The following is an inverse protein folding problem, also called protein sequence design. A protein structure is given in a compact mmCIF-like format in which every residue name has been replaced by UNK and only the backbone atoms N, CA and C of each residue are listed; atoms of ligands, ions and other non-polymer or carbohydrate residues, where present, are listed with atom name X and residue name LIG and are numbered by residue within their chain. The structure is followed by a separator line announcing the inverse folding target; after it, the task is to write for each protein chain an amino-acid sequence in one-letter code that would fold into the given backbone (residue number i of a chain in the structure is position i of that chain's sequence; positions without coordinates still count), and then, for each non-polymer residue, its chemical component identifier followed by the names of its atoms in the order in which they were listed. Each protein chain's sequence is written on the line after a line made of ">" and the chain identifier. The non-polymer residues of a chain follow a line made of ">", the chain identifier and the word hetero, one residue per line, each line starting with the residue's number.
data_IF_923228573031
#
_entry.id   IF_923228573031
#
_cell.length_a   1.000
_cell.length_b   1.000
_cell.length_c   1.000
_cell.angle_alpha   90.00
_cell.angle_beta   90.00
_cell.angle_gamma   90.00
#
_symmetry.space_group_name_H-M   'P 1'
#
loop_
_entity.id
_entity.type
_entity.pdbx_description
1 polymer ?
#
# COMPACT_ATOMS: atom_id res chain seq x y z
N UNK A 1 -58.92 -54.62 -51.93
CA UNK A 1 -58.94 -53.88 -50.33
C UNK A 1 -57.42 -53.54 -50.96
N UNK A 2 -57.68 -51.94 -51.55
CA UNK A 2 -57.93 -50.90 -50.88
C UNK A 2 -56.47 -50.78 -50.63
N UNK A 3 -55.63 -49.33 -51.31
CA UNK A 3 -55.57 -48.77 -51.93
C UNK A 3 -54.48 -47.84 -51.95
N UNK A 4 -53.56 -47.38 -53.15
CA UNK A 4 -53.27 -46.07 -53.76
C UNK A 4 -52.79 -45.33 -52.50
N UNK A 5 -51.85 -44.60 -53.12
CA UNK A 5 -50.87 -44.07 -54.31
C UNK A 5 -49.65 -43.37 -53.76
N UNK A 6 -48.46 -43.19 -54.48
CA UNK A 6 -47.50 -41.39 -54.32
C UNK A 6 -46.98 -41.20 -53.50
N UNK A 7 -45.42 -41.13 -53.11
CA UNK A 7 -44.90 -40.69 -54.76
C UNK A 7 -43.51 -39.38 -53.93
N UNK A 8 -42.84 -40.04 -54.48
CA UNK A 8 -41.88 -38.63 -54.77
C UNK A 8 -40.52 -38.26 -53.79
N UNK A 9 -39.21 -38.76 -54.28
CA UNK A 9 -38.19 -38.12 -53.26
C UNK A 9 -37.46 -36.94 -53.78
N UNK A 10 -36.90 -36.40 -52.59
CA UNK A 10 -36.05 -35.49 -52.78
C UNK A 10 -35.24 -35.34 -51.15
N UNK A 11 -33.97 -34.99 -51.58
CA UNK A 11 -32.70 -35.21 -50.75
C UNK A 11 -32.60 -33.81 -50.14
N UNK A 12 -32.20 -33.77 -48.66
CA UNK A 12 -31.12 -32.91 -47.50
C UNK A 12 -31.31 -31.55 -47.70
N UNK A 13 -30.77 -30.96 -46.60
CA UNK A 13 -30.47 -31.34 -45.62
C UNK A 13 -30.26 -30.94 -44.07
N UNK A 14 -29.54 -30.98 -43.54
CA UNK A 14 -29.33 -30.41 -41.61
C UNK A 14 -29.72 -29.67 -41.04
N UNK A 15 -30.23 -29.40 -40.00
CA UNK A 15 -29.95 -28.33 -39.23
C UNK A 15 -30.69 -28.91 -37.50
N UNK A 16 -30.12 -29.54 -36.48
CA UNK A 16 -30.72 -29.69 -35.53
C UNK A 16 -29.98 -28.61 -34.70
N UNK A 17 -31.02 -27.28 -34.68
CA UNK A 17 -30.99 -26.63 -33.65
C UNK A 17 -30.63 -26.78 -32.24
N UNK A 18 -29.08 -27.11 -31.43
CA UNK A 18 -29.36 -27.24 -30.50
C UNK A 18 -28.64 -25.66 -29.76
N UNK A 19 -30.03 -25.71 -28.95
CA UNK A 19 -30.35 -24.37 -27.81
C UNK A 19 -29.15 -24.80 -26.55
N UNK A 20 -27.34 -23.99 -27.21
CA UNK A 20 -27.33 -24.24 -26.10
C UNK A 20 -27.03 -23.18 -24.99
N UNK A 21 -28.10 -23.57 -23.97
CA UNK A 21 -28.50 -22.96 -22.67
C UNK A 21 -26.82 -22.71 -21.99
N UNK A 22 -26.25 -21.50 -22.56
CA UNK A 22 -24.87 -21.15 -22.06
C UNK A 22 -25.34 -20.94 -20.34
N UNK A 23 -25.21 -22.09 -19.47
CA UNK A 23 -24.97 -21.64 -18.14
C UNK A 23 -23.94 -20.72 -17.97
N UNK A 24 -23.40 -19.76 -17.71
CA UNK A 24 -22.47 -19.19 -17.05
C UNK A 24 -22.58 -19.80 -16.23
N UNK A 25 -21.52 -20.88 -15.64
CA UNK A 25 -21.00 -21.24 -14.17
C UNK A 25 -20.66 -19.71 -13.53
N UNK A 26 -21.59 -19.29 -12.78
CA UNK A 26 -21.18 -18.25 -11.87
C UNK A 26 -20.56 -19.00 -10.57
N UNK A 27 -18.84 -19.02 -10.97
CA UNK A 27 -18.30 -19.12 -9.70
C UNK A 27 -19.11 -18.33 -8.71
N UNK A 28 -19.41 -19.13 -7.84
CA UNK A 28 -19.99 -18.41 -6.49
C UNK A 28 -19.48 -17.77 -5.70
N UNK A 29 -20.13 -16.50 -6.20
CA UNK A 29 -19.64 -15.56 -4.85
C UNK A 29 -19.76 -16.02 -3.58
N UNK A 30 -18.74 -15.36 -2.87
CA UNK A 30 -19.51 -15.87 -0.96
C UNK A 30 -21.10 -15.54 -1.23
N UNK A 31 -22.02 -15.81 -0.08
CA UNK A 31 -23.08 -15.11 0.29
C UNK A 31 -22.86 -14.16 0.90
N UNK A 32 -23.15 -12.67 0.62
CA UNK A 32 -22.76 -11.12 0.90
C UNK A 32 -22.83 -11.28 2.80
N UNK A 33 -21.62 -10.92 3.52
CA UNK A 33 -21.65 -11.14 4.67
C UNK A 33 -22.43 -9.66 5.12
N UNK A 34 -23.11 -9.10 4.19
CA UNK A 34 -23.68 -7.22 5.17
C UNK A 34 -25.25 -7.07 5.17
N UNK A 35 -25.39 -6.51 5.65
CA UNK A 35 -26.70 -6.32 6.40
C UNK A 35 -27.31 -5.72 5.07
N UNK A 36 -27.01 -4.41 4.19
CA UNK A 36 -27.16 -4.48 2.84
C UNK A 36 -26.19 -5.23 2.04
N UNK A 37 -27.35 -6.33 0.90
CA UNK A 37 -26.79 -7.07 -0.16
C UNK A 37 -26.08 -5.87 -1.16
N UNK A 38 -26.76 -4.35 -1.34
CA UNK A 38 -26.28 -3.80 -2.37
C UNK A 38 -24.26 -3.46 -1.72
N UNK A 39 -23.95 -3.76 -0.57
CA UNK A 39 -22.79 -3.50 -0.29
C UNK A 39 -21.66 -4.47 -0.64
N UNK A 40 -22.17 -5.68 -1.45
CA UNK A 40 -21.34 -6.45 -1.54
C UNK A 40 -20.73 -6.31 -3.25
N UNK A 41 -21.39 -5.21 -3.72
CA UNK A 41 -21.01 -4.65 -5.26
C UNK A 41 -19.53 -4.11 -5.08
N UNK A 42 -18.81 -4.23 -6.10
CA UNK A 42 -17.76 -3.63 -6.49
C UNK A 42 -18.27 -1.77 -5.99
N UNK A 43 -17.04 -1.15 -5.74
CA UNK A 43 -17.24 0.25 -5.21
C UNK A 43 -16.95 0.71 -6.73
N UNK A 44 -17.87 1.69 -7.63
CA UNK A 44 -17.24 2.15 -8.78
C UNK A 44 -16.99 3.49 -9.03
N UNK A 45 -16.43 4.48 -9.87
CA UNK A 45 -16.33 5.52 -9.92
C UNK A 45 -14.85 5.50 -9.61
N UNK A 46 -14.12 6.41 -10.56
CA UNK A 46 -13.40 7.17 -10.67
C UNK A 46 -13.14 8.71 -9.50
N UNK A 47 -11.61 8.16 -8.73
CA UNK A 47 -11.57 9.95 -7.98
C UNK A 47 -10.70 10.33 -8.47
N UNK A 48 -10.74 11.65 -8.04
CA UNK A 48 -9.74 12.59 -8.13
C UNK A 48 -8.17 12.58 -7.93
N UNK A 49 -8.55 12.09 -6.30
CA UNK A 49 -7.50 11.89 -5.52
C UNK A 49 -7.67 10.90 -4.12
N UNK A 50 -6.42 10.16 -3.89
CA UNK A 50 -6.88 8.67 -3.31
C UNK A 50 -6.56 9.15 -1.93
N UNK A 51 -6.57 8.54 -0.78
CA UNK A 51 -6.50 8.42 0.63
C UNK A 51 -6.65 6.79 1.09
N UNK A 52 -5.22 6.35 0.60
CA UNK A 52 -5.24 4.83 0.27
C UNK A 52 -4.38 4.59 1.82
N UNK A 53 -5.10 3.34 2.35
CA UNK A 53 -4.38 3.34 3.82
C UNK A 53 -4.25 1.79 3.53
N UNK A 54 -3.14 1.30 4.91
CA UNK A 54 -2.99 0.19 4.59
C UNK A 54 -3.64 -0.71 6.53
N UNK A 55 -4.48 -1.66 6.65
CA UNK A 55 -4.77 -2.20 7.71
C UNK A 55 -4.14 -3.42 7.95
N UNK A 56 -3.64 -3.33 9.29
CA UNK A 56 -2.83 -4.69 9.97
C UNK A 56 -3.98 -5.36 10.87
N UNK A 57 -4.93 -5.53 10.18
CA UNK A 57 -6.22 -6.29 11.05
C UNK A 57 -6.19 -5.78 12.50
N UNK A 58 -7.46 -6.29 12.83
CA UNK A 58 -8.17 -5.74 14.24
C UNK A 58 -9.00 -5.31 14.33
N UNK A 59 -9.61 -4.36 15.39
CA UNK A 59 -10.78 -3.41 15.39
C UNK A 59 -10.87 -2.37 15.34
N UNK A 60 -9.41 -1.44 15.13
CA UNK A 60 -8.97 -0.30 15.12
C UNK A 60 -9.97 0.62 13.74
N UNK A 61 -10.16 -0.10 12.95
CA UNK A 61 -11.03 0.62 11.83
C UNK A 61 -12.28 1.06 12.04
N UNK A 62 -12.48 0.92 13.54
CA UNK A 62 -13.74 1.35 13.90
C UNK A 62 -13.63 2.78 13.92
N UNK A 63 -12.17 3.17 14.23
CA UNK A 63 -12.81 4.20 14.91
C UNK A 63 -11.54 5.35 13.39
N UNK A 64 -11.17 4.75 12.36
CA UNK A 64 -10.61 5.21 11.27
C UNK A 64 -11.51 6.72 10.59
N UNK A 65 -10.73 7.63 10.56
CA UNK A 65 -11.54 9.18 9.60
C UNK A 65 -12.15 8.62 8.42
N UNK A 66 -13.30 7.74 8.20
CA UNK A 66 -13.92 7.04 6.83
C UNK A 66 -14.44 8.76 5.61
N UNK A 67 -14.41 10.02 6.51
CA UNK A 67 -14.17 10.83 5.79
C UNK A 67 -13.71 11.23 4.07
N UNK A 68 -12.62 10.56 4.37
CA UNK A 68 -11.41 10.77 3.72
C UNK A 68 -11.36 9.45 2.77
N UNK A 69 -10.76 8.48 3.81
CA UNK A 69 -10.24 7.21 2.87
C UNK A 69 -11.09 6.75 1.77
N UNK A 70 -10.31 6.26 0.79
CA UNK A 70 -11.07 6.33 -0.68
C UNK A 70 -10.18 4.30 -0.73
N UNK A 71 -9.16 4.17 -0.38
CA UNK A 71 -9.01 2.37 -0.42
C UNK A 71 -8.69 1.70 0.75
N UNK A 72 -9.07 0.63 1.47
CA UNK A 72 -8.13 0.36 2.33
C UNK A 72 -7.51 -0.91 2.19
N UNK A 73 -6.10 -1.27 1.82
CA UNK A 73 -5.24 -2.66 1.91
C UNK A 73 -5.25 -2.96 2.51
N UNK A 74 -5.78 -4.37 2.60
CA UNK A 74 -6.17 -5.33 3.56
C UNK A 74 -4.98 -6.46 3.58
N UNK A 75 -4.11 -5.89 5.02
CA UNK A 75 -2.48 -7.05 5.47
C UNK A 75 -2.80 -7.77 6.42
N UNK A 76 -4.34 -7.48 7.02
CA UNK A 76 -4.58 -8.27 8.17
C UNK A 76 -5.21 -9.53 7.24
N UNK A 77 -6.40 -10.41 8.32
CA UNK A 77 -7.40 -11.46 7.84
C UNK A 77 -8.13 -10.45 7.81
N UNK A 78 -8.74 -11.26 6.47
CA UNK A 78 -10.13 -10.51 5.99
C UNK A 78 -11.09 -10.81 7.37
N UNK A 79 -11.84 -9.69 7.17
CA UNK A 79 -12.68 -9.26 7.89
C UNK A 79 -13.84 -8.50 7.92
N UNK A 80 -14.81 -9.39 7.22
CA UNK A 80 -15.96 -8.85 6.80
C UNK A 80 -17.21 -7.71 7.36
N UNK A 81 -17.21 -7.40 8.51
CA UNK A 81 -17.33 -6.56 9.08
C UNK A 81 -16.90 -4.78 8.53
N UNK A 82 -15.50 -4.70 8.69
CA UNK A 82 -14.45 -4.03 8.05
C UNK A 82 -14.85 -3.56 6.61
N UNK A 83 -15.29 -4.74 5.40
CA UNK A 83 -15.87 -4.92 4.03
C UNK A 83 -16.85 -3.77 4.06
N UNK A 84 -18.02 -4.51 4.72
CA UNK A 84 -19.01 -3.67 4.73
C UNK A 84 -19.22 -2.55 5.42
N UNK A 85 -18.69 -2.49 6.41
CA UNK A 85 -18.58 -0.79 6.65
C UNK A 85 -17.64 -0.07 5.92
N UNK A 86 -16.46 -0.87 5.06
CA UNK A 86 -15.69 0.33 4.04
C UNK A 86 -16.50 0.73 3.02
N UNK A 87 -17.36 -0.42 2.16
CA UNK A 87 -18.09 -0.30 1.10
C UNK A 87 -19.48 0.97 1.98
N UNK A 88 -19.62 0.73 2.68
CA UNK A 88 -20.99 1.42 3.30
C UNK A 88 -20.20 3.04 3.38
N UNK A 89 -19.10 3.61 3.20
CA UNK A 89 -18.53 4.66 3.52
C UNK A 89 -17.93 4.79 2.02
N UNK A 90 -18.70 4.07 0.83
CA UNK A 90 -17.55 4.21 -0.13
C UNK A 90 -16.36 4.16 -0.69
N UNK A 91 -15.28 3.29 0.83
CA UNK A 91 -14.32 3.30 0.18
C UNK A 91 -14.16 1.73 -0.39
N UNK A 92 -13.12 1.72 -1.06
CA UNK A 92 -12.49 0.31 -1.54
C UNK A 92 -11.80 -0.61 -0.88
N UNK A 93 -12.21 -1.90 -0.85
CA UNK A 93 -10.72 -3.17 -0.13
C UNK A 93 -10.37 -3.88 -0.87
N UNK A 94 -8.96 -3.55 -1.09
CA UNK A 94 -8.41 -4.28 -1.67
C UNK A 94 -7.25 -5.67 -1.07
N UNK A 95 -7.32 -6.49 -1.62
CA UNK A 95 -6.12 -7.46 -0.92
C UNK A 95 -4.83 -7.00 -0.92
N UNK A 96 -4.33 -7.99 -0.05
CA UNK A 96 -2.62 -8.26 -0.43
C UNK A 96 -2.55 -9.53 -1.27
N UNK A 97 -1.42 -8.82 -2.13
CA UNK A 97 -1.04 -9.48 -3.04
C UNK A 97 0.85 -9.95 -3.02
N UNK A 98 1.13 -10.87 -2.51
CA UNK A 98 2.64 -11.32 -2.89
C UNK A 98 2.93 -12.76 -3.29
N UNK A 99 3.67 -12.81 -4.30
CA UNK A 99 4.38 -13.97 -4.95
C UNK A 99 6.05 -14.26 -5.15
N UNK A 100 6.32 -15.12 -5.59
CA UNK A 100 8.15 -15.33 -5.58
C UNK A 100 8.75 -15.13 -6.69
N UNK A 101 9.41 -14.16 -6.80
CA UNK A 101 9.72 -13.22 -8.40
C UNK A 101 10.37 -14.41 -9.02
N UNK A 102 10.89 -15.76 -8.45
CA UNK A 102 11.57 -16.55 -9.07
C UNK A 102 10.17 -17.30 -10.32
N UNK A 103 8.83 -17.75 -9.21
CA UNK A 103 7.94 -18.64 -9.86
C UNK A 103 7.16 -17.89 -10.65
N UNK A 104 7.42 -16.37 -10.57
CA UNK A 104 6.49 -15.73 -11.70
C UNK A 104 7.17 -15.73 -13.16
N UNK A 105 8.37 -16.03 -13.10
CA UNK A 105 9.06 -16.03 -14.21
C UNK A 105 8.34 -17.55 -15.83
N UNK A 106 7.64 -18.42 -14.92
CA UNK A 106 6.90 -19.19 -15.51
C UNK A 106 5.43 -18.42 -15.49
N UNK A 107 4.81 -18.05 -16.51
CA UNK A 107 3.32 -17.13 -17.14
C UNK A 107 2.40 -18.34 -16.56
N UNK A 108 2.59 -19.81 -16.62
CA UNK A 108 1.29 -20.67 -16.08
C UNK A 108 1.21 -20.28 -14.61
N UNK A 109 2.55 -20.14 -13.90
CA UNK A 109 1.98 -19.90 -11.99
C UNK A 109 1.68 -18.29 -12.16
N UNK A 110 1.83 -17.55 -13.09
CA UNK A 110 1.45 -15.86 -13.09
C UNK A 110 -0.23 -16.09 -13.16
N UNK A 111 -0.37 -17.12 -14.34
CA UNK A 111 -2.04 -17.30 -14.12
C UNK A 111 -2.83 -17.77 -13.58
N UNK A 112 -2.27 -18.62 -12.72
CA UNK A 112 -2.51 -19.92 -11.71
C UNK A 112 -2.96 -18.83 -10.23
N UNK A 113 -1.70 -18.27 -9.87
CA UNK A 113 -1.96 -17.17 -8.76
C UNK A 113 -2.81 -16.00 -8.85
N UNK A 114 -3.02 -15.42 -10.36
CA UNK A 114 -3.99 -13.96 -10.67
C UNK A 114 -5.64 -14.90 -10.79
N UNK A 115 -5.48 -16.12 -11.25
CA UNK A 115 -7.08 -16.66 -10.90
C UNK A 115 -7.56 -16.61 -9.56
N UNK A 116 -6.52 -17.07 -9.24
CA UNK A 116 -6.53 -17.49 -7.22
C UNK A 116 -6.90 -16.05 -6.49
N UNK A 117 -6.50 -15.06 -6.77
CA UNK A 117 -6.33 -13.89 -6.20
C UNK A 117 -7.68 -12.80 -7.18
N UNK A 118 -8.45 -13.60 -8.13
CA UNK A 118 -9.29 -12.82 -8.47
C UNK A 118 -10.79 -13.88 -8.08
N UNK A 119 -10.52 -15.04 -7.93
CA UNK A 119 -11.18 -15.81 -7.18
C UNK A 119 -11.70 -15.63 -6.08
N UNK A 120 -10.85 -15.42 -5.11
CA UNK A 120 -10.80 -14.76 -4.05
C UNK A 120 -11.61 -13.69 -3.67
N UNK A 121 -11.20 -12.22 -4.13
CA UNK A 121 -11.91 -11.26 -4.24
C UNK A 121 -13.23 -11.40 -4.39
N UNK A 122 -13.27 -11.82 -5.41
CA UNK A 122 -15.26 -11.91 -5.41
C UNK A 122 -15.37 -13.16 -4.61
N UNK A 123 -15.09 -13.99 -3.94
CA UNK A 123 -15.91 -14.58 -3.14
C UNK A 123 -15.53 -13.39 -1.44
N UNK A 124 -15.18 -12.87 -1.41
CA UNK A 124 -14.66 -11.71 -0.26
C UNK A 124 -14.91 -10.44 -0.70
N UNK A 125 -15.81 -9.96 -1.72
CA UNK A 125 -16.31 -8.85 -2.24
C UNK A 125 -14.99 -7.85 -2.33
N UNK A 126 -14.49 -7.89 -2.66
CA UNK A 126 -13.10 -7.21 -2.78
C UNK A 126 -13.18 -6.28 -3.91
N UNK A 127 -13.02 -5.14 -3.80
CA UNK A 127 -12.75 -4.03 -4.92
C UNK A 127 -11.29 -4.61 -5.73
N UNK A 128 -10.41 -5.05 -5.69
CA UNK A 128 -8.97 -5.33 -5.84
C UNK A 128 -8.06 -6.06 -5.14
N UNK A 129 -6.69 -5.54 -5.96
CA UNK A 129 -5.31 -6.33 -5.08
C UNK A 129 -4.39 -4.99 -4.69
N UNK A 130 -3.34 -4.75 -3.78
CA UNK A 130 -2.49 -4.41 -3.89
C UNK A 130 -1.54 -5.21 -4.04
N UNK A 131 -0.60 -5.24 -4.84
CA UNK A 131 0.51 -5.91 -4.85
C UNK A 131 1.97 -5.55 -4.20
N UNK A 132 2.60 -6.42 -3.20
CA UNK A 132 3.25 -5.96 -2.32
C UNK A 132 4.14 -6.95 -2.32
N UNK A 133 5.40 -6.83 -3.37
CA UNK A 133 7.11 -7.84 -4.10
C UNK A 133 7.82 -6.87 -3.71
N UNK A 134 9.08 -7.02 -2.22
CA UNK A 134 9.47 -6.62 -2.10
C UNK A 134 10.99 -7.44 -2.51
N UNK A 135 11.07 -8.18 -2.95
CA UNK A 135 12.68 -9.36 -3.27
C UNK A 135 13.59 -8.80 -4.60
N UNK A 136 14.44 -8.84 -4.28
CA UNK A 136 15.50 -8.40 -4.92
C UNK A 136 15.58 -9.01 -6.72
N UNK A 137 15.72 -8.22 -7.52
CA UNK A 137 15.58 -8.27 -8.99
C UNK A 137 16.15 -7.61 -9.11
N UNK A 138 17.26 -8.30 -10.54
CA UNK A 138 18.27 -7.69 -11.17
C UNK A 138 18.08 -6.71 -12.40
N UNK A 139 18.33 -5.85 -13.15
CA UNK A 139 18.05 -5.01 -14.35
C UNK A 139 18.03 -5.83 -15.14
N UNK A 140 16.93 -6.04 -15.70
CA UNK A 140 16.91 -7.19 -17.73
C UNK A 140 17.10 -8.59 -17.27
N UNK A 141 17.11 -9.09 -15.87
CA UNK A 141 16.47 -10.55 -15.73
C UNK A 141 15.46 -10.96 -16.08
N UNK A 142 15.12 -12.46 -16.22
CA UNK A 142 13.77 -12.89 -16.48
C UNK A 142 12.91 -12.52 -15.47
N UNK A 143 13.33 -12.07 -14.40
CA UNK A 143 11.97 -11.79 -13.39
C UNK A 143 11.34 -10.41 -13.09
N UNK A 144 12.92 -9.55 -14.22
CA UNK A 144 12.55 -8.13 -14.43
C UNK A 144 11.17 -8.01 -15.40
N UNK A 145 11.27 -8.80 -16.28
CA UNK A 145 10.19 -8.55 -17.13
C UNK A 145 8.91 -9.58 -17.01
N UNK A 146 8.88 -10.62 -16.15
CA UNK A 146 8.05 -11.15 -15.41
C UNK A 146 7.29 -10.71 -14.38
N UNK A 147 8.18 -9.65 -13.75
CA UNK A 147 7.43 -8.73 -13.00
C UNK A 147 6.49 -8.01 -13.37
N UNK A 148 6.66 -7.13 -14.15
CA UNK A 148 6.12 -6.60 -15.19
C UNK A 148 4.89 -6.77 -15.77
N UNK A 149 5.01 -8.44 -16.48
CA UNK A 149 3.90 -8.95 -16.89
C UNK A 149 3.05 -9.52 -15.81
N UNK A 150 3.47 -9.65 -14.70
CA UNK A 150 2.51 -10.38 -13.74
C UNK A 150 1.51 -8.85 -13.19
N UNK A 151 2.10 -7.63 -13.28
CA UNK A 151 1.34 -6.83 -12.52
C UNK A 151 0.14 -6.49 -13.70
N UNK A 152 0.51 -6.76 -15.20
CA UNK A 152 -0.53 -6.09 -16.47
C UNK A 152 -1.08 -7.43 -16.66
N UNK A 153 -0.68 -8.76 -16.75
CA UNK A 153 -1.66 -9.94 -16.30
C UNK A 153 -2.77 -9.56 -15.29
N UNK A 154 -2.40 -9.23 -14.29
CA UNK A 154 -3.29 -9.56 -13.10
C UNK A 154 -4.08 -8.19 -13.35
N UNK A 155 -3.95 -6.62 -13.66
CA UNK A 155 -4.60 -5.99 -13.96
C UNK A 155 -6.37 -6.12 -15.44
N UNK A 156 -5.30 -6.57 -16.24
CA UNK A 156 -6.76 -7.42 -17.11
C UNK A 156 -7.33 -8.29 -16.96
N UNK A 157 -6.99 -9.41 -15.75
CA UNK A 157 -7.67 -9.98 -15.49
C UNK A 157 -8.67 -9.26 -14.04
N UNK A 158 -8.20 -8.49 -13.25
CA UNK A 158 -9.88 -8.01 -12.22
C UNK A 158 -10.28 -6.94 -12.83
N UNK A 159 -9.72 -6.22 -14.21
CA UNK A 159 -10.58 -5.26 -14.24
C UNK A 159 -11.79 -5.96 -15.44
N UNK A 160 -11.61 -7.27 -15.99
CA UNK A 160 -12.50 -8.00 -16.61
C UNK A 160 -13.21 -9.03 -15.84
N UNK A 161 -12.71 -9.21 -14.56
CA UNK A 161 -14.08 -10.14 -13.85
C UNK A 161 -14.44 -9.67 -12.51
N UNK A 162 -14.24 -8.19 -12.46
CA UNK A 162 -14.50 -7.34 -11.05
C UNK A 162 -14.52 -5.62 -11.96
N UNK A 163 -15.60 -5.42 -12.84
CA UNK A 163 -15.68 -4.18 -13.08
C UNK A 163 -15.75 -3.10 -12.13
N UNK A 164 -14.31 -2.49 -12.15
CA UNK A 164 -14.41 -0.97 -11.37
C UNK A 164 -13.07 -1.18 -10.15
N UNK A 165 -12.83 -2.43 -10.66
CA UNK A 165 -11.47 -2.92 -9.28
C UNK A 165 -10.59 -2.57 -9.73
N UNK A 166 -9.42 -1.95 -8.76
CA UNK A 166 -8.21 -1.45 -8.33
C UNK A 166 -7.33 -2.02 -8.50
N UNK A 167 -6.34 -2.13 -9.04
CA UNK A 167 -4.93 -3.02 -8.87
C UNK A 167 -3.75 -2.02 -8.63
N UNK A 168 -3.07 -2.28 -7.48
CA UNK A 168 -1.84 -1.24 -7.39
C UNK A 168 -0.63 -1.79 -6.76
N UNK A 169 0.41 -1.34 -6.65
CA UNK A 169 1.94 -2.10 -6.55
C UNK A 169 2.45 -1.05 -5.91
N UNK A 170 3.31 -1.46 -4.95
CA UNK A 170 3.95 -0.61 -3.66
C UNK A 170 5.29 -1.06 -4.51
N UNK A 171 6.25 0.46 -4.57
CA UNK A 171 7.53 0.19 -4.95
C UNK A 171 8.03 1.22 -4.19
N UNK A 172 9.29 0.96 -4.34
CA UNK A 172 10.74 1.28 -2.94
C UNK A 172 10.88 2.97 -2.77
N UNK A 173 10.98 3.56 -1.99
CA UNK A 173 11.06 4.61 -1.60
C UNK A 173 12.08 5.37 -2.47
N UNK A 174 12.46 4.53 -3.14
CA UNK A 174 13.61 5.36 -4.34
C UNK A 174 14.15 4.31 -5.63
N UNK A 175 13.65 4.78 -7.12
CA UNK A 175 14.00 4.22 -8.63
C UNK A 175 15.35 3.49 -8.40
N UNK A 176 16.36 4.47 -7.41
CA UNK A 176 17.74 4.09 -8.22
C UNK A 176 18.08 2.62 -7.69
N UNK A 177 17.09 1.41 -7.78
CA UNK A 177 17.92 -0.08 -7.45
C UNK A 177 17.69 -0.09 -5.64
N UNK A 178 17.56 0.70 -5.12
CA UNK A 178 17.09 0.64 -3.41
C UNK A 178 16.82 -0.95 -3.27
N UNK A 179 17.93 -1.68 -2.68
CA UNK A 179 17.52 -2.75 -2.00
C UNK A 179 17.68 -3.80 -2.75
N UNK A 180 18.46 -3.47 -3.58
CA UNK A 180 18.36 -4.20 -5.21
C UNK A 180 17.05 -4.47 -6.02
N UNK A 181 16.33 -4.02 -5.98
CA UNK A 181 14.43 -3.74 -6.45
C UNK A 181 14.84 -3.46 -7.80
N UNK A 182 15.86 -3.39 -8.73
CA UNK A 182 15.82 -2.98 -9.99
C UNK A 182 14.46 -2.96 -11.11
N UNK A 183 13.60 -2.62 -10.51
CA UNK A 183 12.30 -3.12 -11.50
C UNK A 183 12.33 -2.00 -12.46
N UNK A 184 11.27 -2.55 -13.65
CA UNK A 184 10.82 -1.71 -14.50
C UNK A 184 9.39 -0.96 -13.60
N UNK A 185 10.41 0.09 -12.92
CA UNK A 185 9.16 1.08 -12.43
C UNK A 185 8.21 1.62 -13.13
N UNK A 186 8.27 2.38 -14.78
CA UNK A 186 7.76 2.77 -16.06
C UNK A 186 7.21 1.70 -16.38
N UNK A 187 7.48 0.75 -16.55
CA UNK A 187 6.06 -0.33 -16.92
C UNK A 187 5.01 -0.67 -16.31
N UNK A 188 5.82 -1.36 -14.85
CA UNK A 188 4.82 -1.76 -13.73
C UNK A 188 3.83 -0.21 -13.36
N UNK A 189 4.12 0.68 -13.52
CA UNK A 189 3.32 2.25 -13.41
C UNK A 189 2.58 2.10 -14.60
N UNK A 190 2.84 2.10 -15.84
CA UNK A 190 1.52 1.81 -17.21
C UNK A 190 0.92 0.53 -16.53
N UNK A 191 0.68 -0.58 -16.08
CA UNK A 191 0.81 -2.15 -16.11
C UNK A 191 -0.39 -1.77 -15.11
N UNK A 192 -0.78 -1.00 -13.76
CA UNK A 192 -1.81 -1.00 -12.72
C UNK A 192 -2.51 0.52 -12.36
N UNK A 193 -3.31 0.82 -11.73
CA UNK A 193 -4.30 1.62 -11.88
C UNK A 193 -3.25 3.04 -11.00
N UNK A 194 -2.22 2.60 -10.26
CA UNK A 194 -1.12 3.35 -9.86
C UNK A 194 -0.63 3.13 -8.82
N UNK A 195 1.12 3.30 -8.78
CA UNK A 195 1.76 2.26 -7.73
C UNK A 195 2.05 3.25 -6.31
N UNK A 196 2.33 2.78 -5.04
CA UNK A 196 2.29 3.18 -3.95
C UNK A 196 3.76 3.36 -3.45
N UNK A 197 4.16 4.57 -3.72
CA UNK A 197 5.83 4.78 -3.50
C UNK A 197 5.81 4.57 -1.90
N UNK A 198 6.53 3.42 -1.10
CA UNK A 198 6.57 3.57 -0.05
C UNK A 198 7.68 4.15 0.93
N UNK A 199 7.84 5.58 0.77
CA UNK A 199 8.52 6.60 0.98
C UNK A 199 8.14 6.51 2.54
N UNK A 200 8.96 5.82 3.29
CA UNK A 200 9.41 5.20 4.79
C UNK A 200 10.70 4.47 4.82
N UNK A 201 11.29 4.35 5.55
CA UNK A 201 12.44 3.24 6.18
C UNK A 201 13.42 4.15 4.89
N UNK A 202 13.75 5.20 4.85
CA UNK A 202 14.54 5.96 4.06
C UNK A 202 15.84 5.79 4.93
N UNK A 203 16.39 5.34 5.99
CA UNK A 203 17.41 5.16 6.49
C UNK A 203 18.03 3.66 6.61
N UNK A 204 17.17 2.91 5.69
CA UNK A 204 17.53 0.97 5.56
C UNK A 204 18.95 1.16 5.11
N UNK A 205 19.63 1.94 4.21
CA UNK A 205 20.98 2.29 3.95
C UNK A 205 21.55 3.87 4.04
N UNK A 206 22.09 3.82 5.29
CA UNK A 206 22.92 5.11 5.65
C UNK A 206 24.77 4.60 5.07
N UNK A 207 24.67 5.63 4.43
CA UNK A 207 26.47 5.70 3.85
C UNK A 207 27.06 6.90 4.35
N UNK A 208 26.44 7.65 5.64
CA UNK A 208 27.08 8.75 6.23
C UNK A 208 27.03 8.22 7.20
N UNK A 209 27.64 9.42 8.62
CA UNK A 209 28.02 8.44 9.99
C UNK A 209 26.89 8.01 10.49
N UNK A 210 26.93 7.20 10.86
CA UNK A 210 26.16 6.40 11.99
C UNK A 210 25.67 7.32 13.28
N UNK A 211 24.24 8.10 12.59
CA UNK A 211 23.47 8.87 13.73
C UNK A 211 22.38 8.70 13.47
N UNK A 212 21.36 8.58 14.35
CA UNK A 212 20.03 8.45 14.42
C UNK A 212 19.36 9.83 13.40
N UNK A 213 18.36 9.47 12.55
CA UNK A 213 17.33 10.08 11.98
C UNK A 213 16.43 10.18 11.57
N UNK A 214 15.90 10.80 11.01
CA UNK A 214 14.27 10.97 10.12
C UNK A 214 13.70 9.63 9.87
N UNK A 215 12.42 8.91 9.84
CA UNK A 215 12.24 7.87 8.99
C UNK A 215 12.41 8.29 7.61
N UNK A 216 11.36 9.14 7.32
CA UNK A 216 11.25 9.64 5.96
C UNK A 216 11.34 11.32 5.79
N UNK A 217 12.62 11.78 5.63
CA UNK A 217 12.94 13.18 6.16
C UNK A 217 11.98 13.51 4.84
N UNK A 218 11.95 15.00 5.01
CA UNK A 218 10.90 15.94 3.58
C UNK A 218 11.92 15.94 2.39
N UNK A 219 13.12 16.70 2.53
CA UNK A 219 13.69 16.98 1.67
C UNK A 219 14.17 15.43 0.63
N UNK A 220 14.56 15.14 1.32
CA UNK A 220 15.08 13.00 0.84
C UNK A 220 13.95 12.64 0.16
N UNK A 221 12.48 12.39 0.80
CA UNK A 221 11.56 12.12 0.21
C UNK A 221 11.36 12.82 -1.38
N UNK A 222 10.86 14.04 -1.02
CA UNK A 222 10.64 15.43 -2.13
C UNK A 222 12.15 14.42 -3.64
N UNK A 223 13.12 14.75 -3.26
CA UNK A 223 14.24 14.17 -4.31
C UNK A 223 13.75 13.03 -4.56
N UNK A 224 13.58 11.79 -4.37
CA UNK A 224 13.17 10.35 -4.58
C UNK A 224 11.79 10.82 -5.67
N UNK A 225 10.52 11.10 -5.09
CA UNK A 225 9.80 11.49 -6.27
C UNK A 225 10.11 11.89 -7.44
N UNK A 226 10.58 13.18 -7.27
CA UNK A 226 11.11 13.50 -8.46
C UNK A 226 11.91 12.42 -9.59
N UNK A 227 12.92 12.17 -8.96
CA UNK A 227 13.80 10.67 -10.05
C UNK A 227 12.30 10.03 -10.20
N UNK A 228 11.17 9.64 -10.06
CA UNK A 228 10.29 8.71 -10.18
C UNK A 228 9.26 9.73 -11.41
N UNK A 229 9.41 10.80 -11.30
CA UNK A 229 8.40 11.32 -12.63
C UNK A 229 9.58 12.09 -13.28
N UNK A 230 11.13 11.71 -13.19
CA UNK A 230 12.08 11.97 -14.42
C UNK A 230 12.02 10.84 -15.16
N UNK A 231 11.86 9.82 -14.49
CA UNK A 231 11.81 8.61 -15.61
C UNK A 231 10.90 8.63 -16.50
N UNK A 232 9.86 9.16 -16.23
CA UNK A 232 8.52 9.58 -17.15
C UNK A 232 7.42 9.07 -16.76
N UNK A 233 7.09 8.60 -15.53
CA UNK A 233 5.67 8.33 -15.10
C UNK A 233 5.18 9.46 -14.67
N UNK A 234 3.51 9.01 -14.95
CA UNK A 234 2.70 10.75 -14.91
C UNK A 234 2.57 10.52 -13.30
N UNK A 235 2.51 12.04 -12.79
CA UNK A 235 2.34 12.14 -11.30
C UNK A 235 0.92 11.48 -10.83
N UNK A 236 -0.34 11.05 -11.79
CA UNK A 236 -1.59 10.71 -11.83
C UNK A 236 -0.99 9.47 -11.46
N UNK A 237 -0.37 8.91 -11.40
CA UNK A 237 0.03 6.96 -11.00
C UNK A 237 0.74 7.21 -10.27
N UNK A 238 1.05 7.89 -8.99
CA UNK A 238 1.61 8.19 -8.04
C UNK A 238 1.08 8.08 -6.89
N UNK A 239 0.86 7.23 -5.74
CA UNK A 239 0.47 7.89 -4.81
C UNK A 239 1.45 7.81 -3.65
N UNK A 240 1.43 8.71 -2.79
CA UNK A 240 2.62 9.06 -1.98
C UNK A 240 2.94 8.64 -0.48
N UNK A 241 3.40 7.63 0.23
CA UNK A 241 3.51 7.23 1.10
C UNK A 241 4.18 7.60 2.19
N UNK A 242 3.29 7.34 3.51
CA UNK A 242 3.84 8.48 4.53
C UNK A 242 4.00 7.20 5.82
N UNK A 243 4.71 7.22 6.76
CA UNK A 243 4.97 6.36 8.15
C UNK A 243 4.58 7.22 8.74
N UNK A 244 3.19 6.46 9.85
CA UNK A 244 2.53 6.67 10.76
C UNK A 244 3.01 6.33 12.39
N UNK A 245 4.73 6.13 12.10
CA UNK A 245 5.57 5.60 12.93
C UNK A 245 6.98 6.35 12.84
N UNK A 246 7.69 5.80 14.07
CA UNK A 246 9.02 6.34 13.75
C UNK A 246 10.41 5.24 14.55
N UNK A 247 11.49 5.31 14.31
CA UNK A 247 12.21 5.29 14.93
C UNK A 247 12.94 5.31 16.72
N UNK A 248 12.46 4.48 17.48
CA UNK A 248 13.68 4.91 18.66
C UNK A 248 15.05 4.18 18.44
N UNK A 249 15.77 5.04 18.50
CA UNK A 249 17.61 4.61 18.44
C UNK A 249 17.91 4.82 19.73
N UNK A 250 18.43 3.26 20.45
CA UNK A 250 19.41 3.64 21.82
C UNK A 250 20.95 4.60 20.62
N UNK A 251 21.11 5.61 21.83
CA UNK A 251 21.82 6.59 22.13
C UNK A 251 23.46 5.79 22.66
N UNK A 252 24.45 5.61 21.72
CA UNK A 252 25.92 5.38 22.29
C UNK A 252 26.57 6.57 22.62
N UNK A 253 26.26 7.66 22.38
CA UNK A 253 27.35 9.17 22.56
C UNK A 253 26.32 10.00 21.45
N UNK A 254 26.38 11.57 22.28
CA UNK A 254 26.01 12.64 21.10
C UNK A 254 27.28 12.52 20.80
N UNK A 255 27.69 12.55 19.47
CA UNK A 255 28.50 13.72 18.39
C UNK A 255 28.73 15.10 18.48
N UNK A 256 27.62 15.74 18.60
CA UNK A 256 27.35 17.33 19.21
C UNK A 256 26.03 17.09 19.63
N UNK A 257 25.86 18.10 20.63
CA UNK A 257 24.49 18.59 21.05
C UNK A 257 23.37 18.07 20.00
N UNK A 258 22.18 17.23 20.27
CA UNK A 258 21.50 16.64 19.88
C UNK A 258 21.83 15.46 18.54
N UNK A 259 23.11 15.35 18.50
CA UNK A 259 23.41 13.93 18.16
C UNK A 259 23.66 12.60 18.25
N UNK A 260 23.01 12.16 18.07
CA UNK A 260 23.00 10.74 18.88
C UNK A 260 23.38 9.88 17.68
N UNK A 261 25.15 9.23 18.31
CA UNK A 261 25.54 8.29 17.22
C UNK A 261 24.61 6.50 18.05
N UNK A 262 24.56 5.84 16.78
CA UNK A 262 24.35 4.90 16.88
C UNK A 262 24.74 3.35 16.46
N UNK A 263 24.79 1.89 16.86
CA UNK A 263 25.47 1.23 16.68
C UNK A 263 25.48 0.82 14.97
N UNK A 264 26.58 0.36 14.55
CA UNK A 264 26.81 -0.02 12.90
C UNK A 264 26.45 -1.41 13.45
N UNK A 265 24.92 -1.40 11.99
CA UNK A 265 24.12 -2.40 11.97
C UNK A 265 24.26 -2.16 10.36
N UNK A 266 25.55 -3.05 9.42
CA UNK A 266 24.93 -2.83 8.38
C UNK A 266 24.22 -3.76 6.94
N UNK A 267 23.50 -3.06 6.36
CA UNK A 267 23.07 -3.63 5.48
C UNK A 267 22.82 -3.34 3.97
N UNK A 268 22.90 -4.02 2.98
CA UNK A 268 23.14 -4.07 1.45
C UNK A 268 24.23 -3.40 1.26
N UNK A 269 25.51 -3.37 2.03
CA UNK A 269 27.17 -2.70 2.10
C UNK A 269 26.82 -1.72 2.41
N UNK A 270 25.77 -1.04 3.04
CA UNK A 270 25.72 0.27 3.86
C UNK A 270 26.52 0.16 5.26
N UNK A 271 27.14 0.72 5.91
CA UNK A 271 27.57 0.58 6.92
C UNK A 271 26.51 0.51 8.39
N UNK A 272 25.55 1.52 7.69
CA UNK A 272 24.57 1.50 8.75
C UNK A 272 23.07 1.65 8.28
N UNK A 273 22.05 1.01 9.18
CA UNK A 273 20.60 1.32 8.76
C UNK A 273 19.94 1.95 9.85
N UNK A 274 18.55 1.75 10.00
CA UNK A 274 17.27 2.03 10.81
C UNK A 274 17.46 0.83 11.73
N UNK A 275 17.82 -0.43 11.27
CA UNK A 275 17.75 -1.72 12.12
C UNK A 275 18.59 -1.50 13.14
N UNK A 276 19.32 -0.76 13.48
CA UNK A 276 19.81 -0.25 14.79
C UNK A 276 18.90 0.75 15.70
N UNK A 277 17.56 1.11 15.02
CA UNK A 277 16.52 1.16 16.07
C UNK A 277 15.63 0.42 16.08
N UNK A 278 14.86 0.63 17.03
CA UNK A 278 13.22 -0.01 17.08
C UNK A 278 12.08 0.87 16.40
N UNK A 279 11.19 0.02 15.20
CA UNK A 279 10.43 0.94 15.55
C UNK A 279 9.19 0.92 16.49
N UNK A 280 8.89 1.79 16.26
CA UNK A 280 7.67 2.73 17.09
C UNK A 280 6.14 2.96 16.58
N UNK A 281 5.13 2.91 16.81
CA UNK A 281 4.16 3.21 15.95
C UNK A 281 3.55 4.68 16.59
N UNK A 282 3.07 5.40 16.64
CA UNK A 282 3.01 7.11 16.73
C UNK A 282 2.50 7.49 18.05
N UNK A 283 1.39 6.07 18.08
CA UNK A 283 0.50 6.46 19.47
C UNK A 283 1.63 5.97 20.75
N UNK A 284 2.34 4.57 20.63
CA UNK A 284 3.63 4.96 21.21
C UNK A 284 4.72 5.68 21.90
N UNK A 285 4.98 6.70 20.68
CA UNK A 285 5.66 7.96 20.50
C UNK A 285 5.17 9.32 21.37
N UNK A 286 3.77 9.41 20.88
CA UNK A 286 3.17 10.15 21.88
C UNK A 286 3.16 9.98 23.49
N UNK A 287 2.97 8.74 23.53
CA UNK A 287 3.33 8.09 25.52
C UNK A 287 4.20 8.78 25.75
N UNK A 288 5.48 8.41 24.76
CA UNK A 288 7.22 8.97 25.58
C UNK A 288 7.26 10.52 25.39
N UNK A 289 6.43 11.11 25.07
CA UNK A 289 6.65 12.73 24.94
C UNK A 289 6.49 12.74 26.50
N UNK A 290 5.62 12.35 27.32
CA UNK A 290 5.46 12.46 28.74
C UNK A 290 6.67 12.28 29.52
N UNK A 291 7.62 11.39 29.62
CA UNK A 291 8.73 11.08 29.49
C UNK A 291 9.71 11.67 28.93
N UNK A 292 10.09 12.51 28.04
CA UNK A 292 10.95 13.09 27.01
C UNK A 292 11.63 14.07 28.17
N UNK A 293 12.65 13.94 28.10
CA UNK A 293 13.90 15.27 28.56
C UNK A 293 13.76 16.27 28.20
N UNK A 294 13.89 16.47 26.42
CA UNK A 294 13.81 17.65 25.49
C UNK A 294 12.18 17.86 25.04
N UNK A 295 11.14 17.49 25.08
CA UNK A 295 9.77 17.60 24.85
C UNK A 295 10.05 16.80 23.23
N UNK A 296 9.10 18.13 22.68
CA UNK A 296 9.43 17.52 20.94
C UNK A 296 10.47 17.99 20.30
N UNK A 297 11.43 18.25 19.91
CA UNK A 297 12.21 18.78 18.90
C UNK A 297 11.72 19.06 17.29
N UNK A 298 12.27 19.80 16.66
CA UNK A 298 12.23 20.01 15.63
C UNK A 298 13.55 19.80 14.34
N UNK A 299 14.01 19.35 13.74
CA UNK A 299 14.72 19.58 13.07
C UNK A 299 14.80 20.10 11.23
N UNK A 300 15.38 21.31 11.29
CA UNK A 300 14.86 21.81 9.80
C UNK A 300 15.61 21.29 8.58
N UNK A 301 16.81 20.57 8.89
CA UNK A 301 17.21 20.12 7.29
C UNK A 301 16.38 19.11 7.02
N UNK A 302 15.74 18.28 8.11
CA UNK A 302 15.38 16.36 7.71
C UNK A 302 13.85 17.19 7.33
N UNK A 303 13.20 18.66 8.35
CA UNK A 303 11.40 19.18 8.32
C UNK A 303 11.04 17.58 8.96
N UNK A 304 11.63 17.12 10.42
CA UNK A 304 10.65 16.18 10.78
C UNK A 304 10.74 16.15 12.19
N UNK A 305 10.45 16.04 12.72
CA UNK A 305 10.26 15.94 14.55
C UNK A 305 10.94 14.64 15.16
N UNK A 306 11.89 14.51 16.56
CA UNK A 306 12.49 14.05 17.52
C UNK A 306 12.28 14.46 18.61
N UNK A 307 12.49 13.24 19.57
CA UNK A 307 11.95 13.54 21.15
C UNK A 307 13.56 12.27 21.49
N UNK A 308 14.26 13.49 22.91
CA UNK A 308 15.13 12.55 23.53
C UNK A 308 14.20 12.12 24.91
N UNK A 309 15.02 10.92 25.39
CA UNK A 309 14.60 10.03 26.24
C UNK A 309 15.71 9.40 27.71
N UNK A 310 15.22 9.49 28.77
CA UNK A 310 16.23 8.00 29.40
C UNK A 310 15.10 6.87 29.80
N UNK A 311 15.51 6.01 29.38
CA UNK A 311 14.46 4.62 29.73
C UNK A 311 15.12 4.56 31.26
N UNK A 312 14.26 3.15 31.81
CA UNK A 312 14.34 2.89 33.43
C UNK A 312 15.50 2.41 33.54
N UNK A 313 16.32 1.84 32.72
CA UNK A 313 17.82 1.90 33.09
C UNK A 313 19.06 3.60 32.99
N UNK A 314 18.36 4.13 32.70
CA UNK A 314 19.05 5.19 32.78
C UNK A 314 20.00 5.73 30.78
N UNK A 315 19.46 4.64 30.23
CA UNK A 315 20.29 4.67 28.94
C UNK A 315 19.50 5.77 28.03
N UNK A 316 20.68 6.85 27.54
CA UNK A 316 19.52 7.98 26.33
C UNK A 316 19.38 7.15 25.19
N UNK A 317 18.01 7.87 24.64
CA UNK A 317 17.56 7.21 23.16
C UNK A 317 17.46 8.92 22.65
N UNK A 318 16.76 8.29 21.03
CA UNK A 318 16.55 9.48 20.53
C UNK A 318 15.61 9.03 19.71
N UNK A 319 14.07 9.32 19.73
CA UNK A 319 13.43 9.14 18.44
C UNK A 319 12.66 9.93 17.31
N UNK A 320 12.75 9.46 16.37
CA UNK A 320 12.44 10.40 15.08
C UNK A 320 11.41 9.79 14.41
N UNK A 321 10.23 10.72 14.30
CA UNK A 321 9.03 10.02 13.71
C UNK A 321 8.51 11.16 12.76
N UNK A 322 7.19 11.13 12.37
CA UNK A 322 6.30 12.11 11.59
C UNK A 322 5.34 12.54 12.31
N UNK A 323 4.98 13.84 12.33
CA UNK A 323 3.73 14.58 12.83
C UNK A 323 3.36 15.25 12.12
N UNK A 324 1.59 15.98 12.56
CA UNK A 324 1.09 16.16 11.43
C UNK A 324 1.85 17.76 10.65
N UNK A 325 2.56 18.30 11.35
CA UNK A 325 3.24 19.43 10.53
C UNK A 325 4.24 19.12 9.22
N UNK A 326 4.71 17.38 9.48
CA UNK A 326 6.14 17.14 8.47
C UNK A 326 5.10 16.42 7.64
N UNK A 327 4.11 15.20 7.67
CA UNK A 327 3.03 14.94 7.12
C UNK A 327 2.25 15.94 6.34
N UNK A 328 1.96 17.50 7.00
CA UNK A 328 1.05 18.56 5.85
C UNK A 328 2.37 18.65 5.01
N UNK A 329 3.39 19.00 5.08
CA UNK A 329 4.46 19.44 3.90
C UNK A 329 4.82 18.55 2.99
N UNK A 330 4.49 17.45 3.43
CA UNK A 330 4.11 16.08 2.03
C UNK A 330 3.19 16.34 1.46
N UNK A 331 1.87 15.94 2.05
CA UNK A 331 0.71 16.43 1.43
C UNK A 331 0.54 18.03 0.72
N UNK A 332 1.23 19.05 1.28
CA UNK A 332 1.08 20.17 0.16
C UNK A 332 2.75 19.64 -0.89
N UNK A 333 3.31 18.94 -1.34
CA UNK A 333 3.92 18.39 -2.37
C UNK A 333 3.12 18.18 -3.10
N UNK A 334 2.36 16.97 -2.53
CA UNK A 334 1.36 15.86 -3.40
C UNK A 334 0.52 17.08 -4.10
N UNK A 335 0.19 17.70 -3.65
CA UNK A 335 -1.10 18.53 -4.28
C UNK A 335 -0.05 19.29 -5.65
N UNK A 336 1.02 20.15 -5.03
CA UNK A 336 2.10 20.76 -5.85
C UNK A 336 1.98 19.97 -6.57
N UNK A 337 2.79 18.84 -7.10
CA UNK A 337 2.96 18.16 -7.85
C UNK A 337 1.42 17.39 -8.76
N UNK A 338 0.42 17.53 -8.44
CA UNK A 338 -0.91 16.91 -8.84
C UNK A 338 -0.42 15.33 -8.63
N UNK A 339 -0.10 14.71 -7.56
CA UNK A 339 0.37 13.47 -7.33
C UNK A 339 -1.12 12.94 -7.32
N UNK A 340 -1.79 11.36 -7.86
CA UNK A 340 -2.69 10.58 -7.26
C UNK A 340 -3.39 10.49 -6.10
N UNK A 341 -2.59 10.74 -4.88
CA UNK A 341 -2.62 10.73 -3.89
C UNK A 341 -1.88 10.85 -2.75
N UNK A 342 -2.31 10.78 -1.62
CA UNK A 342 -1.56 10.21 -0.39
C UNK A 342 -1.97 8.49 0.54
N UNK A 343 -0.89 8.35 0.72
CA UNK A 343 -0.95 6.73 2.37
C UNK A 343 -0.26 6.74 2.89
N UNK A 344 -0.65 6.01 4.14
CA UNK A 344 0.32 5.58 5.30
C UNK A 344 0.19 4.04 4.97
N UNK A 345 1.48 3.95 6.29
CA UNK A 345 2.32 2.26 6.64
C UNK A 345 1.73 2.88 8.07
N UNK A 346 1.11 2.47 8.85
CA UNK A 346 -0.24 1.94 8.75
C UNK A 346 -1.00 2.75 9.67
N UNK A 347 -2.81 2.73 9.47
CA UNK A 347 -3.72 2.98 9.97
C UNK A 347 -4.05 2.44 11.51
N UNK A 348 -3.14 1.44 11.47
CA UNK A 348 -3.21 1.18 13.15
C UNK A 348 -2.51 1.49 14.31
N UNK A 349 -1.52 2.61 13.88
CA UNK A 349 -0.30 3.38 14.04
C UNK A 349 -0.69 4.20 15.33
N UNK A 350 -2.32 4.62 15.05
CA UNK A 350 -2.70 5.69 16.13
C UNK A 350 -3.63 5.33 17.41
N UNK A 351 -3.60 5.99 18.24
CA UNK A 351 -4.52 6.02 19.32
C UNK A 351 -5.59 5.83 19.33
N UNK A 352 -6.64 5.11 19.06
CA UNK A 352 -8.27 5.52 18.96
C UNK A 352 -8.98 4.90 20.54
N UNK A 353 -7.97 5.14 21.38
CA UNK A 353 -9.23 5.58 22.57
C UNK A 353 -10.21 6.83 22.89
N UNK A 354 -10.76 6.66 23.79
CA UNK A 354 -11.53 7.25 23.72
C UNK A 354 -10.87 9.10 24.74
N UNK A 355 -9.57 8.88 24.91
CA UNK A 355 -9.72 10.45 26.10
C UNK A 355 -9.19 11.19 24.96
N UNK A 356 -9.24 12.84 25.67
CA UNK A 356 -9.66 14.11 24.62
C UNK A 356 -8.18 14.04 23.66
N UNK A 357 -6.83 13.88 24.56
CA UNK A 357 -5.81 13.90 24.18
C UNK A 357 -5.30 12.84 22.81
N UNK A 358 -5.89 11.76 22.83
CA UNK A 358 -5.60 10.72 21.98
C UNK A 358 -6.72 10.89 20.67
N UNK A 359 -7.58 11.36 21.04
CA UNK A 359 -9.00 11.78 19.92
C UNK A 359 -8.14 13.13 19.05
N UNK A 360 -7.87 13.92 20.05
CA UNK A 360 -6.71 15.19 18.86
C UNK A 360 -5.92 14.85 18.50
N UNK A 361 -4.97 13.68 18.89
CA UNK A 361 -3.68 13.49 18.11
C UNK A 361 -4.01 12.58 16.96
N UNK A 362 -5.02 11.99 17.38
CA UNK A 362 -5.61 11.32 16.01
C UNK A 362 -6.10 12.13 14.76
N UNK A 363 -7.25 13.01 14.97
CA UNK A 363 -7.44 13.91 14.08
C UNK A 363 -6.67 14.36 13.43
N UNK A 364 -5.45 15.46 14.07
CA UNK A 364 -4.49 15.53 13.62
C UNK A 364 -3.69 15.24 12.60
N UNK A 365 -3.43 14.18 12.39
CA UNK A 365 -2.52 12.79 11.47
C UNK A 365 -3.69 12.52 10.65
N UNK A 366 -4.89 12.53 10.70
CA UNK A 366 -5.91 12.12 9.62
C UNK A 366 -5.79 13.27 8.70
N UNK A 367 -6.31 14.70 9.94
CA UNK A 367 -6.62 15.99 8.91
C UNK A 367 -4.81 16.31 7.93
N UNK A 368 -3.50 15.95 8.02
CA UNK A 368 -2.19 16.28 7.41
C UNK A 368 -2.71 15.32 6.75
N UNK A 369 -3.24 14.39 6.28
CA UNK A 369 -3.05 13.67 4.91
C UNK A 369 -3.72 14.57 3.82
N UNK A 370 -4.95 15.79 4.37
CA UNK A 370 -5.48 16.49 2.80
C UNK A 370 -5.16 17.66 2.62
N UNK A 371 -4.19 18.10 1.12
CA UNK A 371 -3.59 19.11 1.28
C UNK A 371 -4.64 19.86 0.99
N UNK A 372 -3.60 21.15 1.72
CA UNK A 372 -5.01 22.44 2.16
C UNK A 372 -4.69 23.47 0.80
#
# INVERSE_FOLDING_TARGET
>A
MEGLLSGACARLPAALLLLLLISHLRLSSGACPCEDPALCNPISGARDFEVFIFDIGGQAWKFYDWSHITTVAIFGKYDPELMCYAHSRGARVVLKGDISVKSIVDPAVRAAWIKQKVDLAKRQHLDGINIDIEQEVAKSSPEYYALTDLVKETTEAFHREIPGSQVTFDVAWSPDCIDKRCYNYTGIAESCDFVFVMSYDEQSQVWSECIARANAPYNHTIMEYEKYIHMGINPKKIVMGVPWYGYDYTCLGLIKAHVCSIAKVPFRGAPCSDAAGRQRPYKVIMDLVNSSISGILWDEEQEAPYLEYKDEHGVFHQVWFDNPRSISLKAAYVKKLGLRGIGMWNADCLNYSGGSLAQEQTAAMWAALIPK
#
